data_IF_732692446928
#
_entry.id   IF_732692446928
#
_cell.length_a   1.000
_cell.length_b   1.000
_cell.length_c   1.000
_cell.angle_alpha   90.00
_cell.angle_beta   90.00
_cell.angle_gamma   90.00
#
_symmetry.space_group_name_H-M   'P 1'
#
loop_
_entity.id
_entity.type
_entity.pdbx_description
1 polymer ?
#
# COMPACT_ATOMS: atom_id res chain seq x y z
N UNK A 1 17.91 -3.07 -12.02
CA UNK A 1 17.08 -4.33 -12.38
C UNK A 1 16.94 -5.11 -13.15
N UNK A 2 17.22 -6.49 -14.02
CA UNK A 2 17.22 -7.18 -14.86
C UNK A 2 16.90 -8.36 -14.18
N UNK A 3 15.10 -8.84 -14.21
CA UNK A 3 14.80 -9.77 -14.09
C UNK A 3 15.50 -10.78 -15.14
N UNK A 4 16.24 -12.06 -14.99
CA UNK A 4 16.45 -12.97 -16.15
C UNK A 4 15.76 -14.00 -15.71
N UNK A 5 14.24 -14.50 -16.71
CA UNK A 5 13.25 -15.19 -16.49
C UNK A 5 14.07 -16.59 -16.71
N UNK A 6 13.09 -17.43 -16.52
CA UNK A 6 13.92 -19.10 -16.04
C UNK A 6 14.00 -19.78 -16.99
N UNK A 7 14.18 -18.77 -18.57
CA UNK A 7 14.57 -19.11 -19.76
C UNK A 7 15.79 -18.57 -19.89
N UNK A 8 16.75 -18.05 -19.04
CA UNK A 8 18.10 -16.80 -19.09
C UNK A 8 17.90 -16.18 -20.05
N UNK A 9 16.68 -15.67 -20.59
CA UNK A 9 16.67 -14.04 -21.09
C UNK A 9 16.51 -13.22 -20.11
N UNK A 10 16.86 -11.88 -20.50
CA UNK A 10 16.46 -10.90 -19.88
C UNK A 10 15.76 -10.37 -20.28
N UNK A 11 14.24 -10.60 -19.13
CA UNK A 11 13.27 -9.80 -19.28
C UNK A 11 13.14 -8.22 -19.98
N UNK A 12 12.94 -8.26 -21.14
CA UNK A 12 12.53 -6.93 -21.40
C UNK A 12 11.62 -6.06 -21.40
N UNK A 13 11.57 -5.06 -20.55
CA UNK A 13 10.54 -4.43 -19.36
C UNK A 13 9.64 -3.87 -20.52
N UNK A 14 9.80 -3.73 -22.06
CA UNK A 14 9.54 -2.59 -23.12
C UNK A 14 8.15 -3.50 -22.76
N UNK A 15 7.26 -2.15 -22.52
CA UNK A 15 5.01 -2.46 -22.66
C UNK A 15 4.83 -2.72 -21.75
N UNK A 16 5.78 -2.37 -20.54
CA UNK A 16 5.59 -2.45 -19.09
C UNK A 16 4.87 -1.28 -18.96
N UNK A 17 3.32 -0.69 -18.52
CA UNK A 17 2.80 0.34 -18.05
C UNK A 17 2.74 0.95 -16.87
N UNK A 18 2.86 -0.43 -15.77
CA UNK A 18 2.64 -0.32 -14.73
C UNK A 18 3.44 -1.06 -13.79
N UNK A 19 4.32 -1.08 -12.64
CA UNK A 19 4.96 -1.39 -12.06
C UNK A 19 4.27 -1.26 -10.93
N UNK A 20 4.24 -2.67 -9.81
CA UNK A 20 3.30 -2.51 -8.76
C UNK A 20 4.26 -3.43 -7.61
N UNK A 21 4.58 -2.30 -6.31
CA UNK A 21 5.47 -2.72 -5.21
C UNK A 21 4.60 -3.11 -4.24
N UNK A 22 5.08 -3.75 -3.35
CA UNK A 22 3.83 -4.70 -2.17
C UNK A 22 3.97 -2.95 -0.80
N UNK A 23 3.08 -3.63 0.00
CA UNK A 23 3.52 -2.56 1.38
C UNK A 23 4.96 -2.27 1.67
N UNK A 24 5.33 -1.53 2.21
CA UNK A 24 6.45 -0.93 2.74
C UNK A 24 7.71 -1.74 2.04
N UNK A 25 7.30 -1.18 0.64
CA UNK A 25 8.32 -1.99 0.32
C UNK A 25 9.72 -0.76 0.00
N UNK A 26 9.58 0.32 -0.01
CA UNK A 26 10.72 0.93 0.66
C UNK A 26 11.41 1.10 2.17
N UNK A 27 12.61 1.23 2.40
CA UNK A 27 13.27 1.24 3.97
C UNK A 27 13.09 2.80 4.37
N UNK A 28 12.81 3.54 3.50
CA UNK A 28 13.10 5.05 2.97
C UNK A 28 11.57 5.81 3.28
N UNK A 29 11.09 6.88 3.65
CA UNK A 29 9.96 7.66 3.32
C UNK A 29 10.52 8.09 2.67
N UNK A 30 9.50 8.08 0.69
CA UNK A 30 10.20 8.12 -0.24
C UNK A 30 9.81 9.55 -0.64
N UNK A 31 8.96 10.43 0.18
CA UNK A 31 8.53 12.09 0.26
C UNK A 31 9.93 12.51 0.37
N UNK A 32 10.93 12.10 1.47
CA UNK A 32 11.98 13.01 1.63
C UNK A 32 13.28 12.53 1.45
N UNK A 33 12.95 11.96 -0.01
CA UNK A 33 14.05 11.26 -0.51
C UNK A 33 14.22 11.41 -2.15
N UNK A 34 13.87 12.50 -2.36
CA UNK A 34 13.38 12.73 -4.15
C UNK A 34 14.77 12.33 -4.91
N UNK A 35 15.82 12.17 -4.70
CA UNK A 35 17.34 11.26 -5.39
C UNK A 35 17.03 10.09 -5.26
N UNK A 36 16.52 9.54 -4.41
CA UNK A 36 15.92 7.77 -4.19
C UNK A 36 14.73 7.65 -5.47
N UNK A 37 13.61 8.76 -5.43
CA UNK A 37 12.80 8.47 -6.23
C UNK A 37 13.44 8.77 -8.13
N UNK A 38 14.20 9.90 -8.03
CA UNK A 38 14.60 10.00 -9.25
C UNK A 38 15.28 8.84 -9.83
N UNK A 39 16.48 8.12 -9.07
CA UNK A 39 17.32 7.21 -9.51
C UNK A 39 16.01 5.95 -9.70
N UNK A 40 14.77 5.47 -8.79
CA UNK A 40 14.19 4.13 -9.21
C UNK A 40 13.42 4.29 -10.83
N UNK A 41 12.96 5.78 -10.80
CA UNK A 41 12.13 6.38 -11.90
C UNK A 41 13.35 6.59 -12.85
N UNK A 42 14.37 6.38 -13.04
CA UNK A 42 14.99 6.08 -14.34
C UNK A 42 15.97 4.49 -14.44
N UNK A 43 15.58 4.05 -13.87
CA UNK A 43 15.26 2.87 -13.96
C UNK A 43 14.18 1.96 -14.76
N UNK A 44 12.83 2.53 -14.43
CA UNK A 44 11.99 2.05 -15.33
C UNK A 44 11.69 2.17 -16.43
N UNK A 45 10.75 1.49 -17.31
CA UNK A 45 10.37 2.11 -18.38
C UNK A 45 9.73 3.52 -18.97
N UNK A 46 10.00 4.43 -19.93
CA UNK A 46 9.69 5.74 -20.37
C UNK A 46 8.54 5.55 -20.37
N UNK A 47 7.38 6.29 -19.52
CA UNK A 47 6.12 6.66 -19.17
C UNK A 47 5.54 5.71 -18.57
N UNK A 48 5.95 4.45 -17.94
CA UNK A 48 5.71 4.00 -16.72
C UNK A 48 4.88 4.54 -15.39
N UNK A 49 4.12 3.98 -14.45
CA UNK A 49 4.19 4.09 -13.48
C UNK A 49 4.74 3.37 -12.14
N UNK A 50 5.34 4.02 -11.23
CA UNK A 50 5.02 3.21 -10.17
C UNK A 50 4.08 3.37 -9.33
N UNK A 51 3.52 2.12 -8.96
CA UNK A 51 2.88 1.94 -7.92
C UNK A 51 3.29 1.40 -6.46
N UNK A 52 3.26 1.91 -5.29
CA UNK A 52 3.88 1.41 -4.00
C UNK A 52 3.17 1.33 -2.95
N UNK A 53 3.47 0.58 -1.84
CA UNK A 53 3.05 0.81 -0.50
C UNK A 53 4.46 1.23 0.14
N UNK A 54 4.33 2.09 0.75
CA UNK A 54 5.33 3.38 1.96
C UNK A 54 4.34 4.16 2.83
N UNK A 55 5.53 4.48 3.69
CA UNK A 55 5.31 5.32 4.63
C UNK A 55 6.05 6.61 4.08
N UNK A 56 4.66 7.76 4.59
CA UNK A 56 4.67 9.01 4.46
C UNK A 56 4.78 9.89 5.70
N UNK A 57 5.09 11.19 6.05
CA UNK A 57 4.46 11.94 7.17
C UNK A 57 4.60 13.03 6.84
N UNK A 58 3.38 13.85 7.54
CA UNK A 58 2.93 14.87 6.89
C UNK A 58 2.67 15.75 8.35
N UNK A 59 3.22 17.20 8.18
CA UNK A 59 3.23 18.03 9.59
C UNK A 59 1.64 18.70 9.60
N UNK A 60 1.16 18.76 10.86
CA UNK A 60 -0.13 19.44 11.02
C UNK A 60 -0.23 20.29 10.95
N UNK A 61 -1.19 21.50 10.84
CA UNK A 61 -1.19 22.83 11.17
C UNK A 61 -0.55 23.32 12.61
N UNK A 62 -0.30 22.61 13.35
CA UNK A 62 0.25 22.58 15.19
C UNK A 62 1.68 22.38 15.27
N UNK A 63 2.30 21.57 13.81
CA UNK A 63 3.88 21.36 13.72
C UNK A 63 4.15 20.37 14.37
N UNK A 64 2.99 19.24 14.84
CA UNK A 64 3.04 17.95 14.83
C UNK A 64 3.33 17.24 13.83
N UNK A 65 4.34 15.47 13.95
CA UNK A 65 4.31 15.04 12.57
C UNK A 65 3.31 13.61 12.59
N UNK A 66 2.70 13.43 11.95
CA UNK A 66 1.90 11.98 11.54
C UNK A 66 2.65 11.40 10.50
N UNK A 67 2.40 10.18 10.93
CA UNK A 67 2.78 9.27 10.13
C UNK A 67 1.75 8.30 9.09
N UNK A 68 1.92 7.79 7.98
CA UNK A 68 0.48 7.51 7.75
C UNK A 68 1.38 6.44 6.98
N UNK A 69 0.59 5.16 6.61
CA UNK A 69 0.73 3.95 5.67
C UNK A 69 0.07 4.50 4.45
N UNK A 70 1.12 4.00 3.44
CA UNK A 70 0.57 4.96 1.97
C UNK A 70 0.49 3.75 0.76
N UNK A 71 -0.34 3.73 -0.42
CA UNK A 71 0.10 3.98 -1.18
C UNK A 71 -0.19 4.61 -2.20
N UNK A 72 1.10 4.72 -2.82
CA UNK A 72 1.67 6.01 -3.44
C UNK A 72 1.75 5.64 -5.03
N UNK A 73 1.29 6.44 -6.12
CA UNK A 73 1.80 6.43 -7.43
C UNK A 73 2.63 7.57 -7.77
N UNK A 74 3.85 7.31 -8.68
CA UNK A 74 5.07 7.72 -8.63
C UNK A 74 5.10 7.26 -10.77
N UNK A 75 5.38 8.58 -10.85
CA UNK A 75 5.67 9.04 -12.43
C UNK A 75 7.56 8.57 -12.90
N UNK A 76 7.41 8.78 -13.86
CA UNK A 76 9.14 7.86 -14.32
C UNK A 76 10.03 8.96 -13.81
N UNK A 77 10.02 10.36 -13.26
CA UNK A 77 10.87 10.99 -13.20
C UNK A 77 10.86 11.20 -11.68
N UNK A 78 9.62 10.08 -10.43
CA UNK A 78 9.81 10.30 -9.13
C UNK A 78 8.58 11.63 -8.85
N UNK A 79 8.03 12.03 -9.75
CA UNK A 79 6.73 13.08 -9.22
C UNK A 79 5.78 12.21 -8.73
N UNK A 80 5.34 12.16 -7.79
CA UNK A 80 3.91 12.23 -6.80
C UNK A 80 2.80 12.18 -8.05
N UNK A 81 2.06 11.14 -7.99
CA UNK A 81 0.71 11.41 -8.95
C UNK A 81 -0.58 11.41 -8.19
N UNK A 82 -0.71 10.13 -7.38
CA UNK A 82 -1.54 9.70 -6.41
C UNK A 82 -1.17 9.35 -5.14
N UNK A 83 -1.77 9.64 -3.99
CA UNK A 83 -1.65 8.83 -2.74
C UNK A 83 -3.56 8.56 -2.24
N UNK A 84 -3.24 7.16 -0.91
CA UNK A 84 -4.27 6.44 -0.41
C UNK A 84 -3.59 6.06 0.84
N UNK A 85 -4.03 7.05 1.80
CA UNK A 85 -3.76 6.36 3.11
C UNK A 85 -4.15 5.61 3.56
N UNK A 86 -4.00 4.61 4.07
CA UNK A 86 -4.65 2.98 5.31
C UNK A 86 -5.68 3.70 5.73
N UNK A 87 -7.52 3.40 5.77
CA UNK A 87 -8.28 4.16 6.43
C UNK A 87 -8.09 3.16 7.87
N UNK A 88 -8.42 1.57 7.43
CA UNK A 88 -8.08 0.56 8.65
C UNK A 88 -7.07 0.31 8.84
N UNK A 89 -6.46 0.53 10.04
CA UNK A 89 -5.17 0.48 10.77
C UNK A 89 -5.47 -1.11 11.96
N UNK A 90 -4.25 -1.60 11.51
CA UNK A 90 -4.64 -2.77 12.22
C UNK A 90 -3.92 -2.59 13.74
N UNK A 91 -5.30 -2.79 14.92
CA UNK A 91 -5.07 -2.92 16.02
C UNK A 91 -3.46 -3.51 16.61
N UNK A 92 -2.93 -2.66 17.44
CA UNK A 92 -1.95 -3.26 18.47
C UNK A 92 -0.93 -3.24 17.80
N UNK A 93 -0.69 -3.08 16.13
CA UNK A 93 0.30 -3.30 15.14
C UNK A 93 0.48 -1.77 14.55
N UNK A 94 -0.67 -1.33 14.31
CA UNK A 94 -0.21 0.40 13.49
C UNK A 94 -0.68 1.75 14.75
N UNK A 95 -1.88 0.77 15.71
CA UNK A 95 -2.43 1.83 16.85
C UNK A 95 -2.19 1.04 18.02
N UNK A 96 -2.34 2.11 19.06
CA UNK A 96 -2.72 0.95 20.75
C UNK A 96 -4.01 1.58 20.59
N UNK A 97 -5.59 0.33 21.12
CA UNK A 97 -6.33 0.77 21.19
C UNK A 97 -6.30 1.23 22.72
N UNK A 98 -7.50 2.39 23.19
CA UNK A 98 -7.72 2.92 24.36
C UNK A 98 -6.47 3.60 24.81
N UNK A 99 -5.76 4.32 24.24
CA UNK A 99 -4.44 5.33 24.45
C UNK A 99 -4.43 6.20 25.72
N UNK A 100 -5.31 6.56 25.80
CA UNK A 100 -5.80 7.25 26.91
C UNK A 100 -6.15 6.86 28.28
N UNK A 101 -6.71 5.32 28.06
CA UNK A 101 -6.69 4.88 29.33
C UNK A 101 -5.10 3.79 29.15
N UNK A 102 -4.56 3.48 28.89
CA UNK A 102 -3.21 2.72 28.62
C UNK A 102 -2.42 3.90 29.02
N UNK A 103 -2.54 4.95 28.92
CA UNK A 103 -2.04 6.32 29.54
C UNK A 103 -1.62 6.81 30.79
N UNK A 104 -3.43 6.54 31.09
CA UNK A 104 -3.64 7.12 32.72
C UNK A 104 -2.83 5.58 33.91
N UNK A 105 -3.06 4.35 33.11
CA UNK A 105 -2.27 3.56 33.96
C UNK A 105 -0.21 3.50 33.98
N UNK A 106 0.27 4.08 33.31
CA UNK A 106 1.11 4.86 32.35
C UNK A 106 2.04 3.59 32.52
N UNK A 107 1.86 2.96 31.39
CA UNK A 107 2.18 2.00 30.29
C UNK A 107 2.40 3.08 28.74
N UNK A 108 2.43 4.04 28.84
CA UNK A 108 2.81 5.13 27.75
C UNK A 108 4.46 4.38 27.44
N UNK A 109 4.99 3.92 28.06
CA UNK A 109 6.70 3.70 27.86
C UNK A 109 6.41 2.84 26.65
N UNK A 110 5.50 1.71 26.75
CA UNK A 110 5.42 0.35 25.49
C UNK A 110 5.03 0.98 24.17
N UNK A 111 4.58 2.57 24.48
CA UNK A 111 3.71 3.04 22.89
C UNK A 111 4.63 3.94 22.23
N UNK A 112 5.34 4.34 23.21
CA UNK A 112 6.75 5.38 22.58
C UNK A 112 7.65 4.73 21.29
N UNK A 113 7.97 3.30 21.05
CA UNK A 113 8.98 3.21 20.50
C UNK A 113 7.99 2.26 18.91
N UNK A 114 6.03 2.31 18.94
CA UNK A 114 5.57 2.05 17.87
C UNK A 114 4.67 3.34 17.85
N UNK A 115 5.39 4.19 16.75
CA UNK A 115 4.56 5.65 15.84
C UNK A 115 3.17 5.13 15.80
N UNK A 116 2.23 5.22 16.31
CA UNK A 116 0.83 5.24 16.01
C UNK A 116 0.80 6.11 14.82
N UNK A 117 0.13 5.24 13.53
CA UNK A 117 0.38 5.91 12.47
C UNK A 117 -1.65 6.93 12.50
N UNK A 118 -1.65 7.61 11.78
CA UNK A 118 -2.84 8.01 11.35
C UNK A 118 -3.57 7.71 10.51
N UNK A 119 -5.02 7.45 10.73
CA UNK A 119 -5.80 7.07 9.86
C UNK A 119 -6.27 7.84 8.25
N UNK A 120 -6.21 7.15 7.53
CA UNK A 120 -6.69 7.92 6.06
C UNK A 120 -8.17 8.18 6.14
N UNK A 121 -8.94 9.12 5.22
CA UNK A 121 -10.34 9.25 4.99
C UNK A 121 -10.99 7.75 5.04
N UNK A 122 -12.11 7.57 5.89
CA UNK A 122 -13.22 6.59 5.52
C UNK A 122 -13.88 6.56 4.69
N UNK A 123 -13.82 8.14 3.74
CA UNK A 123 -14.45 7.52 2.11
C UNK A 123 -13.60 7.23 1.13
N UNK A 124 -12.27 6.85 1.60
CA UNK A 124 -11.51 5.85 0.29
C UNK A 124 -11.75 6.72 -0.39
N UNK A 125 -10.89 7.21 -0.98
CA UNK A 125 -10.91 8.68 -2.41
C UNK A 125 -10.18 7.50 -3.75
N UNK A 126 -10.81 7.35 -4.17
CA UNK A 126 -10.03 6.46 -5.54
C UNK A 126 -9.11 7.19 -6.17
N UNK A 127 -7.92 6.50 -6.43
CA UNK A 127 -6.62 6.78 -6.92
C UNK A 127 -7.17 6.78 -8.82
N UNK A 128 -6.51 8.58 -9.44
CA UNK A 128 -6.58 8.44 -10.28
C UNK A 128 -5.00 8.15 -10.97
N UNK A 129 -4.71 6.98 -11.75
CA UNK A 129 -3.23 6.85 -12.52
C UNK A 129 -3.52 7.04 -13.67
N UNK A 130 -2.37 7.45 -14.42
CA UNK A 130 -2.42 7.40 -15.97
C UNK A 130 -2.40 5.85 -16.53
N UNK A 131 -3.35 5.54 -17.51
CA UNK A 131 -3.36 4.28 -18.26
C UNK A 131 -4.21 3.44 -17.18
N UNK A 132 -4.73 3.37 -15.89
CA UNK A 132 -5.72 2.86 -14.92
C UNK A 132 -7.20 3.29 -15.51
N UNK A 133 -8.57 2.26 -15.21
CA UNK A 133 -9.36 3.34 -14.66
C UNK A 133 -9.28 3.78 -13.56
N UNK A 134 -10.11 4.69 -12.92
CA UNK A 134 -10.12 5.32 -11.35
C UNK A 134 -9.85 3.98 -10.41
N UNK A 135 -8.99 4.04 -9.27
CA UNK A 135 -8.57 2.21 -8.65
C UNK A 135 -9.08 2.39 -6.98
N UNK A 136 -9.60 1.87 -6.28
CA UNK A 136 -9.60 2.06 -5.35
C UNK A 136 -8.19 1.31 -4.68
N UNK A 137 -7.66 1.69 -3.86
CA UNK A 137 -6.20 1.49 -2.64
C UNK A 137 -7.22 0.55 -1.56
N UNK A 138 -6.56 -0.58 -1.67
CA UNK A 138 -6.41 -1.28 -0.07
C UNK A 138 -4.81 -1.77 0.66
N UNK A 139 -4.65 -1.28 1.69
CA UNK A 139 -3.56 -1.45 2.44
C UNK A 139 -3.52 -2.70 3.18
N UNK A 140 -2.79 -4.20 2.85
CA UNK A 140 -3.06 -5.12 3.73
C UNK A 140 -4.62 -5.54 4.53
N UNK A 141 -4.62 -5.50 6.08
CA UNK A 141 -5.64 -5.79 6.84
C UNK A 141 -6.83 -5.07 6.07
N UNK A 142 -6.82 -4.28 5.42
CA UNK A 142 -8.23 -3.91 5.08
C UNK A 142 -9.04 -4.40 4.24
N UNK A 143 -8.25 -5.71 3.32
CA UNK A 143 -8.92 -6.32 2.22
C UNK A 143 -10.13 -7.91 3.33
N UNK A 144 -10.03 -7.41 4.70
CA UNK A 144 -10.61 -8.26 5.45
C UNK A 144 -12.02 -7.65 5.20
N UNK A 145 -12.18 -6.46 5.37
CA UNK A 145 -13.99 -6.09 5.68
C UNK A 145 -14.73 -6.34 4.73
N UNK A 146 -15.57 -7.19 4.57
CA UNK A 146 -16.65 -7.20 3.64
C UNK A 146 -17.41 -5.69 3.73
N UNK A 147 -17.76 -5.28 2.48
CA UNK A 147 -18.94 -4.13 1.97
C UNK A 147 -17.84 -2.69 2.46
N UNK A 148 -17.08 -2.86 3.30
CA UNK A 148 -15.87 -1.80 3.75
C UNK A 148 -14.77 -1.10 2.84
N UNK A 149 -14.44 -2.61 1.55
CA UNK A 149 -13.09 -2.30 0.91
C UNK A 149 -13.35 -0.96 -0.08
N UNK A 150 -14.36 -0.98 -0.58
CA UNK A 150 -14.35 0.43 -1.69
C UNK A 150 -15.56 1.22 -1.47
N UNK A 151 -15.59 2.69 -1.47
CA UNK A 151 -17.27 3.49 -1.57
C UNK A 151 -17.82 2.71 -3.34
N UNK A 152 -19.14 1.99 -2.71
CA UNK A 152 -19.64 1.59 -4.23
C UNK A 152 -20.10 2.49 -4.99
N UNK A 153 -20.40 4.11 -4.47
CA UNK A 153 -20.57 5.58 -5.02
C UNK A 153 -19.45 5.75 -5.86
N UNK A 154 -18.34 5.76 -5.55
CA UNK A 154 -17.76 6.22 -6.63
C UNK A 154 -16.99 5.24 -7.97
N UNK A 155 -17.50 4.02 -7.68
CA UNK A 155 -17.31 3.35 -8.87
C UNK A 155 -16.29 2.83 -9.62
N UNK A 156 -15.35 2.09 -8.83
CA UNK A 156 -13.71 1.98 -9.07
C UNK A 156 -13.71 1.00 -10.67
N UNK A 157 -13.06 0.97 -11.22
CA UNK A 157 -12.87 -0.36 -12.48
C UNK A 157 -11.83 -1.03 -11.90
N UNK A 158 -11.05 -1.14 -10.90
CA UNK A 158 -10.30 -1.74 -10.20
C UNK A 158 -9.97 -1.17 -8.91
N UNK A 159 -9.17 -2.61 -8.06
CA UNK A 159 -8.86 -2.32 -7.02
C UNK A 159 -7.19 -2.72 -7.09
N UNK A 160 -6.63 -1.70 -6.08
CA UNK A 160 -4.85 -2.47 -6.13
C UNK A 160 -4.62 -2.39 -4.60
N UNK A 161 -4.61 -3.78 -4.43
CA UNK A 161 -4.05 -4.55 -2.67
C UNK A 161 -2.69 -4.08 -2.57
N UNK A 162 -1.59 -3.92 -1.94
CA UNK A 162 -0.68 -3.84 -1.61
C UNK A 162 -0.55 -4.56 -0.29
N UNK A 163 0.42 -5.47 0.46
CA UNK A 163 0.19 -5.93 1.35
C UNK A 163 1.98 -6.62 1.59
N UNK A 164 2.09 -6.50 3.24
CA UNK A 164 2.91 -7.56 3.83
C UNK A 164 3.08 -8.20 4.72
N UNK A 165 2.65 -9.84 3.85
CA UNK A 165 2.22 -10.66 4.25
C UNK A 165 3.71 -11.33 5.69
N UNK A 166 4.81 -10.77 5.61
CA UNK A 166 5.73 -11.19 6.65
C UNK A 166 5.63 -11.19 7.94
N UNK A 167 4.15 -10.47 8.13
CA UNK A 167 3.82 -10.59 9.44
C UNK A 167 3.09 -12.20 10.23
N UNK A 168 3.21 -12.81 9.13
CA UNK A 168 2.10 -14.06 9.36
C UNK A 168 3.53 -15.23 9.26
N UNK A 169 4.88 -14.86 9.36
CA UNK A 169 5.43 -16.06 9.37
C UNK A 169 5.69 -16.92 8.63
N UNK A 170 5.94 -18.16 8.95
CA UNK A 170 6.06 -19.62 8.01
C UNK A 170 4.95 -20.35 8.29
N UNK A 171 3.57 -19.90 8.04
CA UNK A 171 2.25 -20.49 8.23
C UNK A 171 1.08 -20.18 7.32
N UNK A 172 0.50 -20.54 7.69
CA UNK A 172 -1.09 -20.51 6.37
C UNK A 172 -1.37 -19.39 6.60
N UNK A 173 -1.14 -18.09 7.07
CA UNK A 173 -1.35 -16.91 7.38
C UNK A 173 -1.85 -16.18 5.80
N UNK A 174 -0.99 -16.41 5.10
CA UNK A 174 -1.22 -15.43 3.52
C UNK A 174 -1.37 -16.25 2.97
N UNK A 175 -1.61 -17.62 3.25
CA UNK A 175 -2.96 -18.07 1.90
C UNK A 175 -3.92 -17.95 2.11
N UNK A 176 -4.15 -17.75 3.72
CA UNK A 176 -5.76 -17.38 3.73
C UNK A 176 -6.02 -15.91 3.31
N UNK A 177 -5.20 -14.60 3.55
CA UNK A 177 -5.36 -13.85 3.35
C UNK A 177 -4.94 -13.00 2.13
N UNK A 178 -4.30 -14.49 1.05
CA UNK A 178 -4.63 -14.02 -0.08
C UNK A 178 -5.94 -14.79 -0.83
N UNK A 179 -6.50 -15.79 0.16
CA UNK A 179 -8.16 -16.12 -0.46
C UNK A 179 -8.66 -15.10 0.07
N UNK A 180 -8.76 -14.29 1.42
CA UNK A 180 -9.82 -13.13 1.37
C UNK A 180 -9.45 -12.28 0.15
N UNK A 181 -8.23 -12.15 -0.19
CA UNK A 181 -8.65 -11.33 -1.60
C UNK A 181 -9.08 -11.70 -2.51
N UNK A 182 -9.29 -13.10 -2.68
CA UNK A 182 -10.25 -13.59 -4.15
C UNK A 182 -11.51 -13.46 -3.43
N UNK A 183 -12.17 -13.68 -2.51
CA UNK A 183 -13.40 -13.51 -2.48
C UNK A 183 -13.57 -11.98 -2.48
N UNK A 184 -13.05 -11.07 -1.72
CA UNK A 184 -13.21 -9.65 -2.20
C UNK A 184 -13.59 -9.12 -3.75
N UNK A 185 -13.11 -9.82 -4.26
CA UNK A 185 -12.45 -9.66 -6.13
C UNK A 185 -14.06 -10.10 -6.49
N UNK A 186 -14.64 -11.53 -6.01
CA UNK A 186 -15.78 -11.62 -5.91
C UNK A 186 -17.29 -10.86 -5.94
N UNK A 187 -16.91 -10.68 -4.48
CA UNK A 187 -17.73 -9.74 -3.57
C UNK A 187 -18.27 -8.60 -4.51
N UNK A 188 -17.36 -7.54 -4.71
CA UNK A 188 -16.89 -6.70 -5.21
C UNK A 188 -17.53 -6.38 -6.91
N UNK A 189 -17.51 -7.70 -7.30
CA UNK A 189 -17.32 -7.77 -9.21
C UNK A 189 -16.40 -6.48 -9.36
N UNK A 190 -14.90 -6.79 -8.61
CA UNK A 190 -14.02 -6.27 -9.72
C UNK A 190 -12.79 -6.64 -9.81
N UNK A 191 -12.05 -6.64 -10.45
CA UNK A 191 -10.64 -7.23 -10.67
C UNK A 191 -10.16 -6.53 -9.27
N UNK A 192 -8.97 -7.31 -8.79
CA UNK A 192 -7.41 -7.35 -8.59
C UNK A 192 -6.40 -7.16 -8.54
N UNK A 193 -5.39 -6.05 -8.25
CA UNK A 193 -4.38 -6.43 -8.85
C UNK A 193 -3.60 -6.41 -7.40
N UNK A 194 -2.79 -7.63 -7.04
CA UNK A 194 -2.22 -7.74 -5.53
C UNK A 194 -0.57 -8.00 -5.70
N UNK A 195 -0.10 -7.24 -4.81
CA UNK A 195 1.46 -6.92 -4.81
C UNK A 195 1.62 -7.36 -3.03
N UNK A 196 1.91 -8.36 -3.09
CA UNK A 196 2.29 -9.10 -1.51
C UNK A 196 4.00 -8.97 -1.17
N UNK A 197 4.29 -8.52 0.12
CA UNK A 197 5.79 -9.17 0.12
C UNK A 197 5.68 -10.39 1.13
N UNK A 198 6.72 -10.89 1.03
CA UNK A 198 6.17 -12.25 1.68
C UNK A 198 5.09 -13.05 1.40
N UNK A 199 4.42 -12.96 0.67
CA UNK A 199 3.22 -13.57 -0.09
C UNK A 199 2.93 -13.75 -1.44
N UNK A 200 1.57 -14.04 -1.84
CA UNK A 200 1.04 -14.20 -3.06
C UNK A 200 1.04 -13.01 -3.92
N UNK A 201 1.54 -13.02 -5.01
CA UNK A 201 1.17 -11.78 -5.81
C UNK A 201 0.24 -12.29 -7.33
N UNK A 202 -0.58 -11.57 -7.42
CA UNK A 202 -1.70 -12.35 -8.30
C UNK A 202 -2.35 -10.71 -9.23
N UNK A 203 -2.85 -10.77 -10.18
CA UNK A 203 -4.09 -10.63 -10.93
C UNK A 203 -5.48 -11.53 -10.36
N UNK A 204 -7.01 -11.34 -9.90
CA UNK A 204 -7.74 -11.84 -9.59
C UNK A 204 -9.63 -11.42 -10.30
#
# INVERSE_FOLDING_TARGET
MSAVGPDGKKDNLAGITHVIWPEAAMPFLPLEHPDALAAIGAMLPDGSVLVTGALRREKTAGGERRGFNSLMAFGGKGQLIATYDKAHLVPFGEYLPFNTVLGAIGLEKLTKGLGSFATGPMSRPLLTIPGLPPVAGLICYEVLFPGSVIDRKLKPGAIINVTNDGWFGDTTGPRQHFHQTRVRAVEEGLPIIRAANNGISAVI
#
